data_IF_914894429303
#
_entry.id   IF_914894429303
#
_cell.length_a   1.000
_cell.length_b   1.000
_cell.length_c   1.000
_cell.angle_alpha   90.00
_cell.angle_beta   90.00
_cell.angle_gamma   90.00
#
_symmetry.space_group_name_H-M   'P 1'
#
loop_
_entity.id
_entity.type
_entity.pdbx_description
1 polymer ?
#
# COMPACT_ATOMS: atom_id res chain seq x y z
N UNK A 1 52.50 3.59 83.85
CA UNK A 1 53.64 2.76 83.92
C UNK A 1 53.27 1.86 82.33
N UNK A 2 54.41 2.15 81.78
CA UNK A 2 53.97 1.07 80.03
C UNK A 2 53.85 -0.57 80.86
N UNK A 3 53.45 -1.44 79.64
CA UNK A 3 53.76 -2.02 79.28
C UNK A 3 53.28 -2.87 77.80
N UNK A 4 53.78 -2.64 76.65
CA UNK A 4 53.41 -3.85 75.45
C UNK A 4 52.98 -4.76 75.94
N UNK A 5 52.54 -5.87 75.27
CA UNK A 5 52.41 -7.50 74.60
C UNK A 5 51.36 -7.65 73.90
N UNK A 6 52.03 -8.08 72.44
CA UNK A 6 51.33 -8.56 71.68
C UNK A 6 51.31 -10.25 71.82
N UNK A 7 50.24 -10.71 70.97
CA UNK A 7 50.01 -11.72 70.20
C UNK A 7 48.73 -12.67 70.13
N UNK A 8 48.30 -12.80 68.65
CA UNK A 8 47.91 -14.24 68.37
C UNK A 8 46.32 -14.52 68.76
N UNK A 9 45.32 -14.44 67.52
CA UNK A 9 44.58 -15.32 67.25
C UNK A 9 43.14 -15.18 67.28
N UNK A 10 42.50 -14.77 66.31
CA UNK A 10 41.74 -15.71 65.81
C UNK A 10 41.10 -15.28 64.05
N UNK A 11 40.84 -16.13 63.21
CA UNK A 11 40.31 -15.47 62.05
C UNK A 11 39.25 -16.26 61.65
N UNK A 12 38.05 -14.81 61.39
CA UNK A 12 36.72 -15.50 60.86
C UNK A 12 36.47 -15.22 59.77
N UNK A 13 36.88 -16.16 58.81
CA UNK A 13 36.31 -15.73 56.92
C UNK A 13 35.36 -15.80 57.08
N UNK A 14 34.12 -14.37 57.10
CA UNK A 14 32.96 -14.25 56.54
C UNK A 14 33.16 -14.98 55.27
N UNK A 15 32.15 -16.01 54.97
CA UNK A 15 32.19 -16.61 53.22
C UNK A 15 30.36 -15.75 53.08
N UNK A 16 30.17 -14.87 52.75
CA UNK A 16 29.14 -14.47 51.96
C UNK A 16 28.70 -15.32 50.67
N UNK A 17 27.90 -15.79 50.88
CA UNK A 17 27.32 -16.63 49.52
C UNK A 17 26.51 -16.03 48.78
N UNK A 18 27.28 -15.55 47.33
CA UNK A 18 26.09 -15.26 46.59
C UNK A 18 24.68 -15.83 46.35
N UNK A 19 23.76 -15.74 46.61
CA UNK A 19 22.66 -16.64 46.11
C UNK A 19 22.34 -15.82 44.50
N UNK A 20 22.57 -16.22 43.39
CA UNK A 20 22.44 -15.21 42.49
C UNK A 20 21.29 -16.40 41.97
N UNK A 21 20.24 -16.05 41.35
CA UNK A 21 18.49 -16.39 40.75
C UNK A 21 19.17 -16.33 39.29
N UNK A 22 18.41 -17.33 38.61
CA UNK A 22 18.63 -17.37 37.18
C UNK A 22 17.41 -16.61 37.01
N UNK A 23 17.51 -15.76 37.05
CA UNK A 23 15.65 -14.88 35.84
C UNK A 23 15.97 -15.67 34.54
N UNK A 24 15.18 -16.79 34.38
CA UNK A 24 14.63 -16.89 33.01
C UNK A 24 14.62 -15.92 32.27
N UNK A 25 15.47 -15.28 31.74
CA UNK A 25 15.38 -14.54 30.93
C UNK A 25 15.23 -15.37 29.37
N UNK A 26 13.35 -14.87 29.27
CA UNK A 26 12.81 -15.16 27.61
C UNK A 26 13.98 -14.82 26.61
N UNK A 27 14.57 -15.81 26.28
CA UNK A 27 15.54 -15.39 24.74
C UNK A 27 14.06 -15.36 23.81
N UNK A 28 13.26 -13.98 23.67
CA UNK A 28 12.81 -13.60 22.36
C UNK A 28 13.92 -13.34 21.36
N UNK A 29 14.10 -14.30 20.44
CA UNK A 29 15.01 -14.75 19.70
C UNK A 29 14.69 -13.42 18.60
N UNK A 30 14.72 -12.43 18.44
CA UNK A 30 14.78 -11.04 17.75
C UNK A 30 16.23 -11.59 17.13
N UNK A 31 16.25 -12.30 16.13
CA UNK A 31 17.02 -11.83 15.05
C UNK A 31 17.27 -10.44 14.55
N UNK A 32 18.74 -9.87 15.42
CA UNK A 32 19.40 -8.61 14.49
C UNK A 32 19.41 -8.48 13.35
N UNK A 33 18.17 -8.15 12.56
CA UNK A 33 18.32 -7.97 11.27
C UNK A 33 19.81 -7.57 10.94
N UNK A 34 20.25 -8.33 10.17
CA UNK A 34 21.95 -7.30 9.91
C UNK A 34 22.16 -6.04 9.16
N UNK A 35 23.19 -5.01 8.94
CA UNK A 35 23.18 -3.88 8.70
C UNK A 35 22.88 -4.18 6.62
N UNK A 36 21.48 -3.60 6.05
CA UNK A 36 21.52 -4.13 4.86
C UNK A 36 21.64 -2.74 4.10
N UNK A 37 22.15 -3.21 2.85
CA UNK A 37 22.21 -2.25 1.63
C UNK A 37 21.74 -2.47 0.13
N UNK A 38 20.39 -1.34 0.38
CA UNK A 38 19.05 -1.78 -1.03
C UNK A 38 18.99 -0.27 -1.22
N UNK A 39 18.95 -0.23 -3.00
CA UNK A 39 18.26 0.57 -3.99
C UNK A 39 17.02 0.54 -4.33
N UNK A 40 16.14 1.05 -4.01
CA UNK A 40 14.76 1.38 -4.43
C UNK A 40 14.40 2.83 -5.18
N UNK A 41 13.70 2.00 -6.30
CA UNK A 41 13.38 2.94 -7.04
C UNK A 41 11.76 2.76 -7.78
N UNK A 42 11.44 3.85 -8.04
CA UNK A 42 9.82 3.90 -8.85
C UNK A 42 8.61 5.01 -8.75
N UNK A 43 7.40 4.41 -8.42
CA UNK A 43 6.31 4.84 -8.37
C UNK A 43 6.44 5.91 -7.34
N UNK A 44 6.34 7.18 -7.98
CA UNK A 44 5.92 8.43 -7.10
C UNK A 44 4.62 8.32 -5.93
N UNK A 45 3.78 7.50 -5.86
CA UNK A 45 3.04 7.31 -4.82
C UNK A 45 2.83 6.40 -3.49
N UNK A 46 4.48 5.45 -4.07
CA UNK A 46 5.56 4.72 -2.95
C UNK A 46 6.02 5.04 -2.15
N UNK A 47 6.76 6.30 -2.81
CA UNK A 47 7.86 7.14 -2.18
C UNK A 47 7.89 7.77 -0.74
N UNK A 48 6.47 8.54 -0.48
CA UNK A 48 6.37 9.05 1.00
C UNK A 48 6.64 7.21 1.97
N UNK A 49 5.91 6.26 1.67
CA UNK A 49 5.98 5.22 2.52
C UNK A 49 7.30 4.67 2.66
N UNK A 50 7.67 4.41 1.35
CA UNK A 50 8.94 3.77 1.30
C UNK A 50 10.57 4.53 2.13
N UNK A 51 10.39 5.74 1.63
CA UNK A 51 11.61 6.93 2.23
C UNK A 51 10.90 6.59 4.02
N UNK A 52 9.90 6.43 4.80
CA UNK A 52 9.73 6.78 5.73
C UNK A 52 9.69 5.40 6.63
N UNK A 53 10.05 4.28 5.66
CA UNK A 53 9.83 3.15 6.29
C UNK A 53 11.82 2.80 6.02
N UNK A 54 12.48 3.36 5.05
CA UNK A 54 13.64 3.46 4.93
C UNK A 54 14.03 3.96 6.35
N UNK A 55 13.66 5.25 6.79
CA UNK A 55 14.34 6.44 7.67
C UNK A 55 14.37 5.43 9.29
N UNK A 56 13.01 4.69 9.37
CA UNK A 56 12.50 4.00 10.32
C UNK A 56 13.35 2.98 10.86
N UNK A 57 13.77 2.25 9.62
CA UNK A 57 14.58 0.87 9.56
C UNK A 57 15.86 1.21 10.12
N UNK A 58 16.73 2.59 9.20
CA UNK A 58 17.94 3.03 9.33
C UNK A 58 18.19 3.40 10.89
N UNK A 59 17.03 4.00 11.58
CA UNK A 59 17.33 4.52 13.34
C UNK A 59 17.24 3.29 13.94
N UNK A 60 16.76 2.14 14.01
CA UNK A 60 16.28 0.93 14.01
C UNK A 60 17.65 -0.10 14.11
N UNK A 61 18.37 0.07 12.67
CA UNK A 61 19.37 -0.80 12.28
C UNK A 61 20.46 0.07 12.33
N UNK A 62 21.54 0.70 13.02
CA UNK A 62 22.91 1.87 12.69
C UNK A 62 23.47 0.96 11.98
N UNK A 63 24.05 1.48 10.72
CA UNK A 63 24.61 0.76 9.66
C UNK A 63 23.92 0.45 8.33
N UNK A 64 23.20 0.55 8.27
CA UNK A 64 22.31 0.11 7.07
C UNK A 64 22.25 0.81 5.88
N UNK A 65 21.76 1.08 5.01
CA UNK A 65 22.11 1.96 3.73
C UNK A 65 20.90 1.65 2.68
N UNK A 66 20.06 2.47 2.40
CA UNK A 66 18.49 2.23 2.29
C UNK A 66 18.33 3.89 1.67
N UNK A 67 18.66 3.70 0.03
CA UNK A 67 18.16 4.81 -1.12
C UNK A 67 16.69 5.04 -1.95
N UNK A 68 16.30 5.95 -1.65
CA UNK A 68 14.80 5.75 -2.32
C UNK A 68 14.49 6.77 -3.01
N UNK A 69 14.04 6.56 -4.52
CA UNK A 69 13.93 7.70 -5.46
C UNK A 69 12.91 7.25 -6.19
N UNK A 70 12.23 8.37 -7.19
CA UNK A 70 11.12 8.36 -7.74
C UNK A 70 11.12 7.84 -8.93
N UNK A 71 10.61 8.29 -10.32
CA UNK A 71 10.28 8.15 -11.46
C UNK A 71 8.94 7.26 -12.65
N UNK A 72 8.60 7.17 -11.30
CA UNK A 72 6.88 6.31 -12.31
C UNK A 72 7.08 4.87 -12.02
N UNK A 73 5.73 4.33 -12.25
CA UNK A 73 5.67 2.62 -11.86
C UNK A 73 6.14 1.68 -12.83
N UNK A 74 6.31 2.84 -14.25
CA UNK A 74 6.42 1.87 -15.57
C UNK A 74 8.45 1.73 -15.31
N UNK A 75 8.79 3.09 -14.33
CA UNK A 75 10.43 3.23 -14.30
C UNK A 75 10.96 2.08 -13.52
N UNK A 76 9.96 2.00 -12.24
CA UNK A 76 10.65 1.00 -10.86
C UNK A 76 10.52 -0.77 -11.31
N UNK A 77 9.65 -0.77 -12.11
CA UNK A 77 9.17 -2.38 -13.11
C UNK A 77 10.32 -2.55 -13.82
N UNK A 78 10.71 -1.51 -14.23
CA UNK A 78 12.17 -1.75 -15.40
C UNK A 78 13.01 -1.84 -14.91
N UNK A 79 13.46 -0.56 -13.72
CA UNK A 79 14.95 -0.50 -13.05
C UNK A 79 14.86 -1.84 -12.26
N UNK A 80 14.62 -2.41 -11.64
CA UNK A 80 14.21 -3.99 -10.79
C UNK A 80 14.50 -5.28 -11.96
N UNK A 81 13.44 -5.37 -12.89
CA UNK A 81 13.72 -5.80 -13.72
C UNK A 81 15.47 -6.57 -14.44
N UNK A 82 16.00 -5.27 -14.90
CA UNK A 82 17.61 -5.06 -14.93
C UNK A 82 18.27 -4.51 -14.23
N UNK A 83 18.27 -5.18 -12.70
CA UNK A 83 18.82 -4.81 -12.11
C UNK A 83 19.74 -4.06 -11.21
N UNK A 84 18.59 -2.63 -12.05
CA UNK A 84 19.79 -1.11 -11.52
C UNK A 84 19.19 -0.86 -9.92
N UNK A 85 17.94 -1.72 -9.84
CA UNK A 85 17.75 -1.30 -8.18
C UNK A 85 17.20 -2.66 -7.78
N UNK A 86 17.35 -2.45 -6.16
CA UNK A 86 17.60 -3.85 -5.79
C UNK A 86 15.97 -4.16 -5.68
N UNK A 87 14.70 -3.31 -5.22
CA UNK A 87 13.87 -3.07 -4.94
C UNK A 87 12.92 -2.13 -5.78
N UNK A 88 11.94 -2.34 -7.13
CA UNK A 88 11.22 -1.68 -7.72
C UNK A 88 9.84 -1.20 -7.02
N UNK A 89 9.26 -0.11 -7.26
CA UNK A 89 7.98 0.34 -6.96
C UNK A 89 7.04 0.68 -7.94
N UNK A 90 5.98 0.01 -7.50
CA UNK A 90 4.42 0.30 -8.42
C UNK A 90 3.58 0.48 -7.64
N UNK A 91 2.53 1.80 -8.45
CA UNK A 91 1.23 1.82 -7.95
C UNK A 91 0.23 1.17 -8.94
N UNK A 92 0.47 0.35 -9.29
CA UNK A 92 -0.48 -0.65 -10.35
C UNK A 92 0.20 -1.90 -10.16
N UNK A 93 -0.80 -3.14 -10.45
CA UNK A 93 -0.51 -4.24 -11.38
C UNK A 93 0.84 -4.16 -12.63
N UNK A 94 1.76 -5.28 -12.56
CA UNK A 94 2.20 -5.37 -13.63
C UNK A 94 1.26 -5.19 -15.09
N UNK A 95 1.68 -4.47 -15.73
CA UNK A 95 1.01 -4.47 -17.44
C UNK A 95 1.12 -5.87 -18.33
N UNK A 96 0.89 -6.59 -18.79
CA UNK A 96 0.88 -7.90 -19.11
C UNK A 96 1.67 -7.90 -20.09
N UNK A 97 2.12 -6.51 -21.23
CA UNK A 97 3.45 -6.98 -21.74
C UNK A 97 5.06 -6.58 -20.55
N UNK A 98 4.97 -6.16 -19.48
CA UNK A 98 6.00 -6.24 -18.08
C UNK A 98 5.90 -7.60 -17.72
N UNK A 99 4.59 -8.80 -17.57
CA UNK A 99 4.84 -9.91 -17.39
C UNK A 99 5.36 -10.68 -18.39
N UNK A 100 4.78 -10.14 -19.66
CA UNK A 100 5.75 -11.04 -20.76
C UNK A 100 7.32 -10.92 -20.99
N UNK A 101 7.40 -9.71 -20.56
CA UNK A 101 8.92 -9.25 -20.67
C UNK A 101 9.68 -9.86 -19.84
N UNK A 102 9.21 -9.46 -18.21
CA UNK A 102 9.65 -9.96 -16.96
C UNK A 102 8.92 -11.17 -16.05
N UNK A 103 8.27 -12.23 -16.65
CA UNK A 103 8.31 -13.12 -16.07
C UNK A 103 8.46 -13.71 -14.79
N UNK A 104 10.04 -13.33 -14.40
CA UNK A 104 10.61 -13.88 -12.69
C UNK A 104 10.32 -12.36 -11.79
N UNK A 105 9.15 -11.20 -12.33
CA UNK A 105 9.31 -10.24 -11.32
C UNK A 105 8.70 -10.92 -10.17
N UNK A 106 8.47 -10.53 -8.97
CA UNK A 106 7.82 -11.26 -8.25
C UNK A 106 6.83 -9.56 -7.39
N UNK A 107 5.59 -9.63 -7.06
CA UNK A 107 5.38 -8.78 -6.48
C UNK A 107 4.89 -8.23 -5.30
N UNK A 108 5.13 -7.74 -4.22
CA UNK A 108 4.97 -7.77 -2.64
C UNK A 108 3.64 -6.26 -1.91
N UNK A 109 2.36 -6.65 -2.33
CA UNK A 109 1.76 -5.25 -1.73
C UNK A 109 1.62 -5.15 -0.39
N UNK A 110 1.99 -3.99 -0.04
CA UNK A 110 2.75 -3.14 0.92
C UNK A 110 0.90 -1.80 1.64
N UNK A 111 0.51 -1.87 0.75
CA UNK A 111 -0.39 -0.77 0.83
C UNK A 111 -1.24 -0.76 -0.37
N UNK A 112 -2.81 -0.09 0.46
CA UNK A 112 -3.67 0.68 -0.72
C UNK A 112 -3.81 1.55 -0.68
N UNK A 113 -4.60 2.19 -2.17
CA UNK A 113 -4.53 3.70 -2.29
C UNK A 113 -5.44 3.86 -3.08
N UNK A 114 -6.67 5.13 -2.72
CA UNK A 114 -7.35 5.95 -3.09
C UNK A 114 -7.16 6.54 -4.50
N UNK A 115 -7.32 7.31 -5.30
CA UNK A 115 -7.39 8.01 -6.25
C UNK A 115 -8.55 9.20 -6.98
N UNK A 116 -7.75 9.91 -5.74
CA UNK A 116 -8.89 11.22 -6.17
C UNK A 116 -9.00 12.16 -6.99
N UNK A 117 -9.97 12.43 -7.37
CA UNK A 117 -10.19 13.88 -7.94
C UNK A 117 -9.96 14.97 -7.64
N UNK A 118 -9.24 16.08 -7.72
CA UNK A 118 -8.75 16.75 -7.35
C UNK A 118 -9.01 18.14 -8.20
N UNK A 119 -9.27 19.55 -7.13
CA UNK A 119 -9.53 20.70 -8.20
C UNK A 119 -8.61 21.64 -6.94
N UNK A 120 -8.32 23.48 -7.83
CA UNK A 120 -8.15 23.95 -6.90
C UNK A 120 -9.31 24.82 -5.76
N UNK A 121 -8.84 24.97 -4.60
CA UNK A 121 -9.90 25.11 -3.70
C UNK A 121 -10.88 25.73 -4.11
N UNK A 122 -10.18 27.44 -4.71
CA UNK A 122 -11.23 28.36 -5.06
C UNK A 122 -12.14 27.60 -6.04
N UNK A 123 -12.06 26.45 -7.02
CA UNK A 123 -13.09 26.13 -7.43
C UNK A 123 -14.53 26.06 -6.71
N UNK A 124 -15.53 25.72 -7.48
CA UNK A 124 -16.83 25.86 -6.77
C UNK A 124 -17.43 24.24 -6.78
N UNK A 125 -17.26 23.20 -7.46
CA UNK A 125 -17.36 22.34 -7.43
C UNK A 125 -17.05 21.44 -6.69
N UNK A 126 -18.49 20.90 -6.09
CA UNK A 126 -17.88 20.06 -5.12
C UNK A 126 -18.13 18.26 -5.48
N UNK A 127 -18.47 18.01 -6.19
CA UNK A 127 -18.89 16.31 -7.37
C UNK A 127 -19.04 16.33 -8.33
N UNK A 128 -18.80 15.49 -8.50
CA UNK A 128 -18.95 15.08 -10.64
C UNK A 128 -19.38 13.69 -10.58
N UNK A 129 -20.66 13.88 -11.80
CA UNK A 129 -20.69 12.57 -11.80
C UNK A 129 -19.39 11.51 -12.79
N UNK A 130 -19.19 10.10 -12.60
CA UNK A 130 -18.23 9.12 -13.44
C UNK A 130 -18.21 9.41 -15.24
N UNK A 131 -19.72 10.00 -15.39
CA UNK A 131 -20.03 10.45 -16.82
C UNK A 131 -19.59 11.67 -17.41
N UNK A 132 -19.45 12.85 -15.86
CA UNK A 132 -19.05 14.16 -16.55
C UNK A 132 -17.53 14.15 -16.15
N UNK A 133 -17.04 13.98 -15.41
CA UNK A 133 -15.77 13.15 -15.13
C UNK A 133 -14.99 12.55 -16.61
N UNK A 134 -15.51 11.72 -17.28
CA UNK A 134 -15.26 11.27 -18.50
C UNK A 134 -15.67 12.27 -19.70
N UNK A 135 -16.38 12.95 -19.68
CA UNK A 135 -16.60 13.71 -20.60
C UNK A 135 -15.55 15.12 -20.51
N UNK A 136 -15.19 15.37 -19.39
CA UNK A 136 -14.19 16.69 -18.83
C UNK A 136 -12.48 15.86 -19.43
N UNK A 137 -12.28 15.04 -19.22
CA UNK A 137 -11.40 14.27 -19.33
C UNK A 137 -10.97 13.68 -21.02
N UNK A 138 -12.25 13.31 -21.73
CA UNK A 138 -12.12 13.62 -22.77
C UNK A 138 -11.93 15.03 -24.11
N UNK A 139 -12.61 15.88 -23.07
CA UNK A 139 -12.86 16.81 -23.60
C UNK A 139 -14.25 17.05 -24.47
N UNK A 140 -15.03 16.66 -24.25
CA UNK A 140 -16.03 16.89 -24.36
C UNK A 140 -16.99 17.67 -23.55
N UNK A 141 -16.43 17.89 -22.15
CA UNK A 141 -16.86 19.43 -21.27
C UNK A 141 -16.03 20.03 -21.31
N UNK A 142 -15.95 21.21 -21.55
CA UNK A 142 -14.53 21.98 -21.27
C UNK A 142 -14.80 22.94 -20.82
N UNK A 143 -16.09 23.56 -19.88
CA UNK A 143 -16.57 24.39 -19.28
C UNK A 143 -17.13 24.12 -17.52
N UNK A 144 -16.63 24.74 -16.58
CA UNK A 144 -17.00 24.33 -15.08
C UNK A 144 -18.66 24.76 -15.52
N UNK A 145 -19.18 25.62 -16.07
CA UNK A 145 -20.90 25.50 -16.17
C UNK A 145 -21.32 24.59 -16.54
N UNK A 146 -21.14 23.52 -17.66
CA UNK A 146 -21.64 22.23 -17.80
C UNK A 146 -21.65 21.41 -16.59
N UNK A 147 -21.59 21.49 -15.59
CA UNK A 147 -21.18 20.63 -14.72
C UNK A 147 -21.47 21.47 -13.14
N UNK A 148 -22.61 22.68 -13.68
CA UNK A 148 -23.04 23.49 -12.24
C UNK A 148 -21.50 24.45 -11.67
N UNK A 149 -20.75 24.68 -12.47
CA UNK A 149 -19.52 25.32 -11.58
C UNK A 149 -19.77 27.06 -12.31
N UNK A 150 -18.48 27.43 -11.76
CA UNK A 150 -18.72 28.98 -12.58
C UNK A 150 -18.36 28.63 -14.26
N UNK A 151 -19.26 30.03 -15.16
CA UNK A 151 -18.44 29.88 -16.57
C UNK A 151 -17.24 30.32 -16.56
N UNK A 152 -16.08 29.61 -17.19
CA UNK A 152 -14.41 29.32 -16.98
C UNK A 152 -14.69 27.69 -17.64
N UNK A 153 -13.36 28.36 -18.11
CA UNK A 153 -12.62 27.12 -19.49
C UNK A 153 -12.09 25.92 -18.18
N UNK A 154 -12.07 24.88 -18.57
CA UNK A 154 -11.61 23.71 -17.78
C UNK A 154 -10.38 23.10 -18.24
N UNK A 155 -9.01 23.20 -16.82
CA UNK A 155 -7.48 23.02 -17.47
C UNK A 155 -7.54 21.98 -16.91
N UNK A 156 -7.55 20.79 -18.17
CA UNK A 156 -7.33 19.15 -17.33
C UNK A 156 -5.59 19.23 -17.53
N UNK A 157 -5.37 18.35 -16.18
CA UNK A 157 -4.07 18.01 -15.77
C UNK A 157 -3.96 16.93 -15.59
N UNK A 158 -2.58 16.00 -16.25
CA UNK A 158 -2.83 14.31 -15.89
C UNK A 158 -1.22 13.97 -16.11
N UNK A 159 -1.44 12.72 -16.18
CA UNK A 159 0.49 12.47 -15.65
C UNK A 159 0.99 12.19 -16.81
N UNK A 160 2.13 11.39 -16.94
CA UNK A 160 3.23 10.82 -17.66
C UNK A 160 2.87 9.46 -18.13
N UNK A 161 3.16 9.46 -19.48
CA UNK A 161 3.45 7.55 -19.94
C UNK A 161 4.34 6.90 -18.98
N UNK A 162 3.79 6.00 -18.01
CA UNK A 162 4.30 4.82 -17.13
C UNK A 162 3.97 5.65 -15.14
N UNK A 163 2.75 6.46 -15.66
CA UNK A 163 2.75 6.64 -14.03
C UNK A 163 1.53 5.92 -13.91
N UNK A 164 1.63 5.00 -12.77
CA UNK A 164 0.51 4.37 -12.44
C UNK A 164 -0.64 4.91 -11.65
N UNK A 165 -0.87 6.15 -11.23
CA UNK A 165 -1.70 6.98 -10.86
C UNK A 165 -2.43 7.30 -12.19
N UNK A 166 -2.00 7.25 -13.39
CA UNK A 166 -2.75 7.76 -14.55
C UNK A 166 -3.17 6.06 -15.05
N UNK A 167 -2.56 5.17 -14.93
CA UNK A 167 -2.68 3.88 -15.40
C UNK A 167 -3.99 3.34 -14.63
N UNK A 168 -4.14 3.79 -13.08
CA UNK A 168 -5.15 3.69 -12.41
C UNK A 168 -6.55 4.63 -13.03
N UNK A 169 -6.09 5.46 -13.07
CA UNK A 169 -7.20 6.50 -13.50
C UNK A 169 -7.92 6.09 -14.83
N UNK A 170 -7.22 5.87 -15.90
CA UNK A 170 -7.50 5.58 -17.11
C UNK A 170 -8.09 4.23 -17.28
N UNK A 171 -7.88 3.35 -16.60
CA UNK A 171 -8.55 2.04 -16.19
C UNK A 171 -10.17 1.91 -15.38
N UNK A 172 -10.03 2.86 -14.73
CA UNK A 172 -11.30 2.56 -13.74
C UNK A 172 -12.46 3.95 -14.28
N UNK A 173 -11.68 4.58 -15.22
CA UNK A 173 -12.40 6.11 -15.77
C UNK A 173 -12.95 5.84 -17.54
N UNK A 174 -11.66 5.89 -18.03
CA UNK A 174 -11.78 5.72 -19.27
C UNK A 174 -11.85 5.06 -20.24
N UNK A 175 -11.36 3.61 -19.93
CA UNK A 175 -11.20 2.34 -20.32
C UNK A 175 -12.72 2.18 -20.65
N UNK A 176 -13.54 1.74 -19.69
CA UNK A 176 -15.04 1.22 -20.08
C UNK A 176 -15.95 1.96 -21.12
N UNK A 177 -15.11 3.26 -21.15
CA UNK A 177 -15.99 3.84 -22.74
C UNK A 177 -14.89 3.99 -23.89
N UNK A 178 -14.01 3.53 -23.51
CA UNK A 178 -12.60 3.17 -24.51
C UNK A 178 -12.60 4.52 -24.86
N UNK A 179 -12.44 5.57 -24.12
CA UNK A 179 -11.96 6.87 -23.92
C UNK A 179 -10.45 7.07 -23.69
N UNK A 180 -9.62 8.15 -24.37
CA UNK A 180 -8.75 8.53 -24.50
C UNK A 180 -8.59 10.02 -23.80
N UNK A 181 -7.20 10.42 -22.98
CA UNK A 181 -7.14 11.98 -22.25
C UNK A 181 -6.69 12.70 -23.59
N UNK A 182 -7.89 13.67 -23.25
CA UNK A 182 -7.66 14.99 -24.47
C UNK A 182 -6.26 15.27 -24.42
N UNK A 183 -6.02 15.37 -25.61
CA UNK A 183 -5.06 15.80 -26.22
C UNK A 183 -4.40 17.66 -25.57
N UNK A 184 -5.13 17.75 -25.25
CA UNK A 184 -5.08 19.44 -24.71
C UNK A 184 -4.39 19.65 -23.45
N UNK A 185 -4.52 17.85 -22.43
CA UNK A 185 -3.96 18.50 -21.02
C UNK A 185 -2.82 18.87 -20.79
N UNK A 186 -2.32 19.45 -19.78
CA UNK A 186 -1.08 19.29 -19.04
C UNK A 186 -0.46 18.00 -19.14
N UNK A 187 0.56 17.71 -19.22
CA UNK A 187 0.95 16.48 -18.74
C UNK A 187 2.40 17.24 -17.73
N UNK A 188 1.87 16.14 -16.08
CA UNK A 188 2.67 16.41 -15.15
C UNK A 188 3.53 14.93 -14.82
N UNK A 189 4.67 15.17 -14.27
CA UNK A 189 5.62 14.03 -14.26
C UNK A 189 5.14 13.32 -12.75
N UNK A 190 5.05 13.80 -11.83
CA UNK A 190 4.57 13.13 -10.15
C UNK A 190 3.56 13.49 -9.80
N UNK A 191 3.17 13.07 -8.57
CA UNK A 191 1.81 13.82 -7.63
C UNK A 191 2.16 14.80 -7.22
N UNK A 192 3.51 15.20 -7.05
CA UNK A 192 3.66 16.43 -6.39
C UNK A 192 3.40 17.58 -7.59
N UNK A 193 4.01 17.43 -8.63
CA UNK A 193 4.09 18.42 -9.80
C UNK A 193 2.56 18.26 -10.27
N UNK A 194 1.76 17.81 -10.04
CA UNK A 194 0.41 17.55 -10.62
C UNK A 194 -0.41 18.59 -9.24
N UNK A 195 0.01 18.10 -8.31
CA UNK A 195 -0.67 19.09 -6.97
C UNK A 195 -0.36 20.30 -7.10
N UNK A 196 1.03 20.96 -6.93
CA UNK A 196 1.17 22.03 -7.75
C UNK A 196 0.23 22.68 -8.99
N UNK A 197 0.58 21.84 -10.23
CA UNK A 197 -0.30 22.50 -10.79
C UNK A 197 -2.09 22.72 -10.65
N UNK A 198 -2.52 22.14 -10.02
CA UNK A 198 -3.60 22.27 -9.40
C UNK A 198 -3.87 23.25 -8.81
N UNK A 199 -2.95 23.64 -7.73
CA UNK A 199 -2.75 24.49 -6.63
C UNK A 199 -2.67 26.03 -7.16
N UNK A 200 -1.60 26.06 -8.42
CA UNK A 200 -1.41 27.08 -9.29
C UNK A 200 -2.85 27.70 -9.79
N UNK A 201 -3.65 26.89 -10.58
CA UNK A 201 -4.83 27.45 -11.58
C UNK A 201 -5.85 26.75 -10.75
N UNK A 202 -6.94 28.08 -10.58
CA UNK A 202 -8.08 27.78 -10.20
C UNK A 202 -9.08 26.64 -10.63
N UNK A 203 -8.82 27.17 -12.07
CA UNK A 203 -9.81 26.07 -13.07
C UNK A 203 -9.17 24.89 -13.18
N UNK A 204 -8.25 24.15 -12.76
CA UNK A 204 -7.39 23.14 -12.97
C UNK A 204 -8.53 22.24 -11.76
N UNK A 205 -8.35 20.83 -12.75
CA UNK A 205 -8.94 19.27 -12.39
C UNK A 205 -7.65 18.71 -12.82
N UNK A 206 -6.86 17.50 -11.59
CA UNK A 206 -6.56 16.35 -11.95
C UNK A 206 -7.09 15.53 -11.33
N UNK A 207 -6.34 13.76 -10.83
CA UNK A 207 -6.20 13.31 -10.06
C UNK A 207 -5.09 12.58 -9.27
N UNK A 208 -5.15 12.86 -7.99
CA UNK A 208 -3.46 11.96 -7.42
C UNK A 208 -4.18 11.28 -6.48
N UNK A 209 -2.88 10.65 -5.91
CA UNK A 209 -2.99 9.53 -4.65
C UNK A 209 -3.44 10.22 -3.24
N UNK A 210 -4.38 9.53 -2.98
CA UNK A 210 -4.96 10.07 -1.78
C UNK A 210 -4.26 10.00 -0.63
N UNK A 211 -2.76 9.78 -0.60
CA UNK A 211 -2.03 10.34 0.94
C UNK A 211 -1.16 11.79 -0.04
N UNK A 212 -1.64 11.99 -0.88
CA UNK A 212 -1.14 13.06 -1.54
C UNK A 212 -2.04 14.55 -1.46
N UNK A 213 -3.37 14.20 -0.77
CA UNK A 213 -4.41 14.94 -1.09
C UNK A 213 -4.42 15.36 0.78
N UNK A 214 -4.08 17.01 0.93
CA UNK A 214 -4.04 17.81 1.95
C UNK A 214 -4.94 19.03 1.17
N UNK A 215 -4.81 20.63 2.71
CA UNK A 215 -5.47 21.83 2.52
C UNK A 215 -5.26 22.47 1.24
N UNK A 216 -4.29 22.13 0.59
CA UNK A 216 -4.26 22.75 -0.64
C UNK A 216 -4.53 22.68 -1.55
N UNK A 217 -4.94 21.26 -1.81
CA UNK A 217 -6.20 20.98 -3.03
C UNK A 217 -7.52 20.34 -2.25
N UNK A 218 -7.93 20.26 -3.18
CA UNK A 218 -9.48 20.45 -2.93
C UNK A 218 -10.15 18.91 -3.80
N UNK A 219 -10.38 17.96 -2.48
CA UNK A 219 -11.02 16.69 -3.37
C UNK A 219 -12.52 16.67 -3.42
N UNK A 220 -13.35 16.23 -4.28
CA UNK A 220 -14.36 16.15 -5.54
C UNK A 220 -14.84 14.92 -5.08
N UNK A 221 -16.16 14.66 -4.40
CA UNK A 221 -16.71 13.80 -5.20
C UNK A 221 -17.33 12.79 -5.84
N UNK A 222 -17.27 12.04 -6.49
CA UNK A 222 -17.33 10.72 -7.37
C UNK A 222 -19.20 10.19 -7.30
N UNK A 223 -20.10 10.44 -8.00
CA UNK A 223 -21.08 9.79 -7.98
C UNK A 223 -21.88 10.20 -5.81
N UNK A 224 -21.34 10.88 -5.84
CA UNK A 224 -22.00 11.37 -3.87
C UNK A 224 -20.84 10.71 -3.15
N UNK A 225 -20.12 9.98 -3.72
CA UNK A 225 -18.71 9.18 -2.71
C UNK A 225 -17.69 10.33 -2.43
N UNK A 226 -17.28 10.34 -1.47
CA UNK A 226 -16.29 11.45 -1.01
C UNK A 226 -15.06 10.32 -1.00
N UNK A 227 -13.73 10.61 -1.60
CA UNK A 227 -12.05 9.72 -1.85
C UNK A 227 -11.92 9.73 -0.09
N UNK A 228 -12.16 9.26 0.99
CA UNK A 228 -12.15 8.57 2.03
C UNK A 228 -11.08 7.60 1.98
N UNK A 229 -10.43 7.28 3.11
CA UNK A 229 -9.43 6.28 3.27
C UNK A 229 -10.81 5.31 3.66
N UNK A 230 -11.78 5.17 4.61
CA UNK A 230 -13.24 4.57 5.07
C UNK A 230 -13.81 3.94 3.45
N UNK A 231 -14.03 4.65 2.65
CA UNK A 231 -14.80 4.57 1.33
C UNK A 231 -13.89 4.09 0.42
N UNK A 232 -12.46 4.00 0.56
CA UNK A 232 -11.54 3.38 -0.69
C UNK A 232 -11.45 1.42 0.57
N UNK A 233 -11.40 1.51 1.47
CA UNK A 233 -11.61 0.90 2.38
C UNK A 233 -13.12 -0.45 2.48
N UNK A 234 -13.53 0.30 2.16
CA UNK A 234 -15.28 -0.48 2.00
C UNK A 234 -15.86 -1.09 0.87
N UNK A 235 -14.92 -0.12 -0.70
CA UNK A 235 -14.93 -0.47 -1.85
C UNK A 235 -15.70 0.61 -2.58
N UNK A 236 -16.93 1.31 -1.18
CA UNK A 236 -17.83 2.42 -2.21
C UNK A 236 -17.04 3.43 -3.12
N UNK A 237 -15.99 3.73 -2.87
CA UNK A 237 -14.91 4.53 -3.86
C UNK A 237 -14.12 3.68 -5.01
N UNK A 238 -14.82 3.90 -5.97
CA UNK A 238 -14.20 2.91 -7.10
C UNK A 238 -12.95 2.63 -7.61
N UNK A 239 -12.49 4.54 -7.46
CA UNK A 239 -10.75 4.69 -7.96
C UNK A 239 -10.28 4.01 -6.79
N UNK A 240 -9.32 2.94 -6.27
CA UNK A 240 -8.73 2.38 -6.01
C UNK A 240 -7.47 1.45 -6.48
N UNK A 241 -6.23 0.89 -5.77
CA UNK A 241 -5.49 0.25 -6.46
C UNK A 241 -4.57 -0.32 -5.31
N UNK A 242 -3.60 -1.41 -5.12
CA UNK A 242 -2.80 -1.36 -4.80
C UNK A 242 -1.25 -0.91 -4.47
N UNK A 243 -0.96 -1.20 -3.73
CA UNK A 243 0.67 -0.30 -3.92
C UNK A 243 1.61 -1.36 -3.62
N UNK A 244 3.30 -1.43 -4.56
CA UNK A 244 3.67 -2.56 -4.62
C UNK A 244 5.35 -2.20 -4.52
N UNK A 245 6.02 -3.04 -3.60
CA UNK A 245 7.19 -3.58 -4.09
C UNK A 245 7.36 -4.46 -4.80
N UNK A 246 8.46 -4.79 -5.47
CA UNK A 246 8.84 -5.45 -6.51
C UNK A 246 10.32 -6.06 -6.51
N UNK A 247 10.21 -7.51 -6.26
CA UNK A 247 12.00 -7.92 -6.54
C UNK A 247 12.18 -9.01 -7.66
N UNK A 248 13.51 -8.75 -8.23
CA UNK A 248 13.86 -9.47 -9.60
C UNK A 248 14.33 -11.12 -9.20
N UNK A 249 12.95 -11.87 -9.17
CA UNK A 249 12.86 -13.02 -8.66
C UNK A 249 12.77 -13.05 -6.89
N UNK A 250 12.73 -14.03 -6.18
CA UNK A 250 12.49 -14.38 -4.39
C UNK A 250 13.69 -13.33 -4.09
N UNK A 251 13.24 -12.95 -3.03
CA UNK A 251 13.98 -11.82 -2.31
C UNK A 251 15.15 -12.56 -1.89
N UNK A 252 16.75 -11.42 -1.63
CA UNK A 252 17.14 -12.18 -0.53
C UNK A 252 17.43 -11.65 0.49
N UNK A 253 17.97 -11.45 1.26
CA UNK A 253 18.39 -11.54 2.75
C UNK A 253 17.86 -10.23 2.88
N UNK A 254 18.49 -9.30 2.39
CA UNK A 254 18.58 -7.71 2.33
C UNK A 254 16.88 -7.10 2.21
N UNK A 255 16.54 -7.72 1.01
CA UNK A 255 15.49 -7.38 0.46
C UNK A 255 14.36 -7.96 1.13
N UNK A 256 14.34 -9.25 1.60
CA UNK A 256 13.10 -10.12 2.83
C UNK A 256 13.36 -9.14 3.72
N UNK A 257 14.47 -8.91 4.72
CA UNK A 257 14.48 -8.09 5.70
C UNK A 257 13.64 -6.48 5.58
N UNK A 258 13.82 -5.42 4.79
CA UNK A 258 13.05 -4.40 4.34
C UNK A 258 11.94 -4.57 4.42
N UNK A 259 11.42 -5.65 3.39
CA UNK A 259 9.94 -6.21 2.93
C UNK A 259 9.63 -6.78 4.46
N UNK A 260 10.19 -7.33 5.22
CA UNK A 260 9.36 -7.82 6.43
C UNK A 260 9.22 -6.62 7.39
N UNK A 261 9.98 -5.49 6.74
CA UNK A 261 10.15 -4.06 8.40
C UNK A 261 8.87 -3.76 7.75
N UNK A 262 8.46 -3.07 6.35
CA UNK A 262 7.38 -2.44 5.76
C UNK A 262 6.20 -3.26 6.14
N UNK A 263 6.38 -4.60 5.91
CA UNK A 263 5.40 -5.24 6.65
C UNK A 263 4.67 -5.78 7.74
N UNK A 264 5.73 -5.48 9.21
CA UNK A 264 5.51 -5.24 10.08
C UNK A 264 4.77 -4.34 10.99
N UNK A 265 4.06 -4.32 12.20
CA UNK A 265 2.91 -3.42 12.88
C UNK A 265 4.07 -2.39 12.56
N UNK A 266 4.92 -1.87 12.97
CA UNK A 266 5.66 -0.43 12.88
C UNK A 266 5.57 -0.11 11.31
N UNK A 267 5.90 -0.60 10.41
CA UNK A 267 5.98 -0.31 9.56
C UNK A 267 4.22 -0.31 8.45
N UNK A 268 3.39 -1.21 8.56
CA UNK A 268 2.13 -0.71 8.87
C UNK A 268 1.66 0.57 9.66
N UNK A 269 1.79 1.09 10.95
CA UNK A 269 1.91 2.30 10.94
C UNK A 269 1.94 3.19 10.43
N UNK A 270 3.51 3.06 9.58
CA UNK A 270 3.98 4.16 8.92
C UNK A 270 3.52 4.41 7.55
N UNK A 271 2.53 3.36 7.22
CA UNK A 271 1.54 3.41 5.65
C UNK A 271 0.18 4.54 6.11
N UNK A 272 -0.22 4.14 7.44
CA UNK A 272 -1.53 5.02 7.93
C UNK A 272 -0.93 6.51 7.61
N UNK A 273 0.16 6.59 9.01
CA UNK A 273 0.69 8.00 9.04
C UNK A 273 0.79 8.72 7.77
N UNK A 274 1.39 7.71 6.59
CA UNK A 274 1.20 8.61 5.45
C UNK A 274 0.19 8.95 4.57
N UNK A 275 -0.57 8.29 5.08
CA UNK A 275 -2.23 8.78 4.78
C UNK A 275 -2.67 7.64 3.34
N UNK A 276 -1.84 6.42 3.77
CA UNK A 276 -2.55 5.10 3.08
C UNK A 276 -3.15 4.35 3.73
N UNK A 277 -3.69 3.38 3.18
CA UNK A 277 -4.46 2.47 3.93
C UNK A 277 -3.40 0.83 4.40
N UNK A 278 -3.23 0.57 5.35
CA UNK A 278 -2.61 -0.81 5.49
C UNK A 278 -3.01 -2.21 4.68
N UNK A 279 -2.50 -2.88 4.53
CA UNK A 279 -2.46 -4.53 4.47
C UNK A 279 -2.24 -5.04 5.65
N UNK A 280 -3.29 -5.94 5.39
CA UNK A 280 -3.43 -6.68 6.86
C UNK A 280 -2.46 -7.49 7.72
N UNK A 281 -2.31 -7.58 9.08
CA UNK A 281 -0.81 -7.60 9.18
C UNK A 281 -0.90 -9.77 8.73
N UNK A 282 0.51 -9.72 9.12
CA UNK A 282 0.96 -11.29 8.47
C UNK A 282 0.21 -12.27 9.40
N UNK A 283 -0.39 -12.21 10.56
CA UNK A 283 -1.11 -13.03 11.45
C UNK A 283 -2.70 -13.33 10.58
N UNK A 284 -3.11 -12.93 10.20
CA UNK A 284 -4.36 -13.06 9.62
C UNK A 284 -5.59 -12.01 10.47
N UNK A 285 -5.36 -12.08 12.12
CA UNK A 285 -6.14 -10.94 12.55
C UNK A 285 -6.94 -9.80 12.27
N UNK A 286 -8.11 -10.23 11.31
CA UNK A 286 -8.68 -8.77 11.40
C UNK A 286 -9.62 -8.96 12.75
N UNK A 287 -9.25 -8.14 13.56
CA UNK A 287 -10.04 -7.64 14.96
C UNK A 287 -9.96 -8.79 16.24
N UNK A 288 -8.87 -9.49 15.98
CA UNK A 288 -8.54 -10.27 17.32
C UNK A 288 -8.96 -11.79 16.65
N UNK A 289 -9.85 -11.62 15.78
CA UNK A 289 -10.69 -13.09 15.84
C UNK A 289 -9.06 -14.23 15.24
N UNK A 290 -9.15 -15.31 15.90
CA UNK A 290 -8.11 -16.18 15.99
C UNK A 290 -8.38 -17.29 14.70
N UNK A 291 -9.86 -17.08 14.47
CA UNK A 291 -10.06 -18.27 13.37
C UNK A 291 -10.49 -17.05 11.74
N UNK A 292 -10.09 -17.60 10.90
CA UNK A 292 -10.83 -17.05 10.22
C UNK A 292 -11.29 -17.66 9.33
N UNK A 293 -12.78 -17.14 9.35
CA UNK A 293 -13.52 -18.32 8.17
C UNK A 293 -13.79 -17.46 6.91
N UNK A 294 -14.92 -18.43 5.76
CA UNK A 294 -15.00 -17.95 4.24
C UNK A 294 -16.01 -16.26 4.35
N UNK A 295 -16.89 -16.00 5.14
CA UNK A 295 -16.76 -14.59 5.29
C UNK A 295 -15.52 -13.52 5.39
N UNK A 296 -14.82 -14.37 5.74
CA UNK A 296 -13.49 -13.18 6.02
C UNK A 296 -12.49 -13.42 4.95
N UNK A 297 -12.46 -14.26 4.75
CA UNK A 297 -11.60 -14.89 2.91
C UNK A 297 -12.48 -13.92 1.67
N UNK A 298 -13.75 -14.09 1.88
CA UNK A 298 -14.58 -13.41 0.92
C UNK A 298 -14.40 -11.68 0.98
N UNK A 299 -14.55 -11.24 2.05
CA UNK A 299 -13.94 -9.73 2.71
C UNK A 299 -12.75 -9.51 1.98
N UNK A 300 -12.16 -10.00 2.55
CA UNK A 300 -10.59 -9.98 2.02
C UNK A 300 -10.15 -9.87 0.65
N UNK A 301 -11.26 -10.71 -0.16
CA UNK A 301 -10.92 -10.87 -2.04
C UNK A 301 -11.82 -9.21 -2.36
N UNK A 302 -12.94 -9.15 -1.23
CA UNK A 302 -13.73 -7.64 -1.68
C UNK A 302 -12.47 -6.60 -0.88
N UNK A 303 -12.10 -6.66 -0.44
CA UNK A 303 -11.06 -5.73 0.28
C UNK A 303 -9.64 -5.20 -0.06
N UNK A 304 -9.26 -6.29 -1.08
CA UNK A 304 -8.05 -5.84 -1.90
C UNK A 304 -8.42 -5.74 -3.22
N UNK A 305 -9.37 -6.33 -3.99
CA UNK A 305 -9.58 -6.50 -5.56
C UNK A 305 -11.42 -5.74 -5.77
N UNK A 306 -11.90 -5.35 -5.10
CA UNK A 306 -13.08 -4.98 -5.15
C UNK A 306 -14.02 -5.32 -6.27
N UNK A 307 -14.24 -7.09 -6.54
CA UNK A 307 -14.76 -7.08 -7.28
C UNK A 307 -15.52 -8.55 -6.16
N UNK A 308 -16.69 -9.10 -6.47
CA UNK A 308 -17.03 -10.73 -6.19
C UNK A 308 -16.10 -11.87 -6.89
N UNK A 309 -15.34 -12.19 -6.17
CA UNK A 309 -14.52 -13.55 -7.08
C UNK A 309 -15.07 -14.34 -7.77
N UNK A 310 -16.36 -14.70 -7.40
CA UNK A 310 -17.64 -15.78 -8.06
C UNK A 310 -18.81 -15.21 -8.68
N UNK A 311 -18.43 -14.69 -10.16
CA UNK A 311 -19.76 -14.10 -10.66
C UNK A 311 -20.61 -15.45 -11.10
N UNK A 312 -20.20 -16.41 -10.81
CA UNK A 312 -21.01 -17.87 -11.18
C UNK A 312 -21.19 -18.65 -10.25
N UNK A 313 -21.95 -17.89 -8.73
CA UNK A 313 -22.17 -18.76 -7.64
C UNK A 313 -22.85 -17.68 -6.88
N UNK A 314 -23.95 -17.87 -7.14
CA UNK A 314 -24.83 -17.13 -6.10
C UNK A 314 -25.54 -16.00 -5.70
N UNK A 315 -26.37 -15.06 -5.53
CA UNK A 315 -26.78 -13.78 -5.36
C UNK A 315 -26.37 -13.68 -3.53
N UNK A 316 -26.08 -12.69 -3.11
CA UNK A 316 -25.95 -12.43 -1.95
C UNK A 316 -27.46 -11.84 -1.32
N UNK A 317 -27.67 -12.36 -0.34
CA UNK A 317 -29.07 -10.93 0.29
C UNK A 317 -28.25 -10.43 1.03
N UNK A 318 -29.17 -9.07 1.57
CA UNK A 318 -29.00 -7.76 2.24
C UNK A 318 -28.83 -8.55 3.96
N UNK A 319 -29.30 -9.43 3.89
CA UNK A 319 -28.73 -10.18 5.54
C UNK A 319 -27.78 -10.94 5.58
N UNK A 320 -27.04 -11.39 5.07
CA UNK A 320 -25.53 -12.00 5.07
C UNK A 320 -26.03 -13.67 4.87
N UNK A 321 -26.96 -14.09 4.36
CA UNK A 321 -26.97 -15.35 4.33
C UNK A 321 -26.67 -15.97 2.78
N UNK A 322 -25.85 -17.09 2.69
CA UNK A 322 -25.55 -17.76 1.87
C UNK A 322 -25.84 -18.89 1.06
N UNK A 323 -26.22 -19.43 0.17
CA UNK A 323 -27.10 -20.75 -0.34
C UNK A 323 -25.74 -21.53 -0.66
N UNK A 324 -25.37 -22.38 -0.20
CA UNK A 324 -24.37 -23.34 -0.07
C UNK A 324 -24.70 -24.60 -1.13
N UNK A 325 -25.00 -24.60 -2.14
CA UNK A 325 -25.74 -25.85 -3.20
C UNK A 325 -24.56 -26.53 -3.73
N UNK A 326 -23.29 -25.93 -3.63
CA UNK A 326 -21.94 -26.59 -4.32
C UNK A 326 -20.80 -26.31 -3.64
N UNK A 327 -19.76 -27.43 -2.66
CA UNK A 327 -19.25 -27.06 -2.24
C UNK A 327 -17.54 -26.89 -3.00
N UNK A 328 -17.48 -25.25 -3.10
CA UNK A 328 -16.18 -25.03 -3.37
C UNK A 328 -15.40 -25.22 -2.15
N UNK A 329 -14.51 -26.17 -1.64
CA UNK A 329 -13.44 -26.55 -0.65
C UNK A 329 -12.33 -24.81 -0.52
N UNK A 330 -11.95 -24.83 0.41
CA UNK A 330 -10.86 -24.02 1.14
C UNK A 330 -9.42 -24.22 -0.05
N UNK A 331 -9.18 -25.53 -0.33
CA UNK A 331 -8.20 -25.49 -1.23
C UNK A 331 -8.60 -25.10 -2.79
N UNK A 332 -9.62 -25.05 -2.68
CA UNK A 332 -10.22 -24.29 -4.40
C UNK A 332 -10.03 -23.17 -4.54
N UNK A 333 -10.39 -22.36 -3.19
CA UNK A 333 -10.31 -21.15 -3.33
C UNK A 333 -9.28 -20.37 -3.10
N UNK A 334 -8.43 -21.47 -2.33
CA UNK A 334 -7.11 -20.99 -2.21
C UNK A 334 -5.86 -21.56 -3.56
N UNK A 335 -6.36 -22.19 -4.52
CA UNK A 335 -5.55 -22.55 -5.70
C UNK A 335 -5.99 -21.49 -6.36
N UNK A 336 -7.56 -21.19 -6.65
CA UNK A 336 -7.74 -19.99 -7.36
C UNK A 336 -6.97 -18.52 -7.56
N UNK A 337 -6.63 -18.16 -5.70
CA UNK A 337 -6.32 -16.67 -5.56
C UNK A 337 -4.73 -17.31 -6.22
N UNK A 338 -4.32 -18.52 -5.82
CA UNK A 338 -2.61 -18.59 -6.94
C UNK A 338 -2.90 -18.32 -8.23
N UNK A 339 -3.56 -19.90 -8.85
CA UNK A 339 -3.75 -19.41 -10.17
C UNK A 339 -4.59 -17.97 -11.15
N UNK A 340 -5.04 -17.36 -10.54
CA UNK A 340 -5.53 -16.29 -11.21
C UNK A 340 -4.78 -15.07 -11.12
N UNK A 341 -3.79 -15.09 -10.14
CA UNK A 341 -3.29 -13.58 -9.61
C UNK A 341 -2.02 -13.87 -8.55
N UNK A 342 -0.98 -14.87 -8.62
CA UNK A 342 0.31 -15.19 -8.47
C UNK A 342 0.54 -15.04 -6.82
N UNK A 343 -0.27 -14.98 -5.91
CA UNK A 343 0.40 -14.88 -4.62
C UNK A 343 -0.35 -16.04 -3.73
N UNK A 344 0.54 -16.60 -2.31
CA UNK A 344 0.11 -17.07 -1.37
C UNK A 344 -0.42 -16.46 -0.32
N UNK A 345 -1.76 -16.17 -0.59
CA UNK A 345 -2.31 -15.56 1.11
C UNK A 345 -2.45 -15.92 1.98
N UNK A 346 -2.01 -16.92 2.26
CA UNK A 346 -2.27 -18.11 3.27
C UNK A 346 -0.93 -19.10 3.72
N UNK A 347 0.33 -18.30 4.00
CA UNK A 347 1.33 -19.09 3.84
C UNK A 347 1.37 -20.08 4.98
N UNK A 348 1.05 -20.03 6.45
CA UNK A 348 0.98 -20.82 7.44
C UNK A 348 -1.21 -20.55 7.96
N UNK A 349 -1.11 -22.12 8.68
CA UNK A 349 -2.16 -22.62 9.08
C UNK A 349 -1.87 -23.98 9.76
N UNK A 350 -2.20 -24.00 10.84
CA UNK A 350 -1.74 -25.38 12.04
C UNK A 350 -3.59 -25.74 11.48
N UNK A 351 -3.32 -27.17 12.05
CA UNK A 351 -4.72 -28.01 11.75
C UNK A 351 -6.17 -27.23 11.76
N UNK A 352 -6.76 -26.95 10.94
CA UNK A 352 -7.95 -26.29 10.92
C UNK A 352 -8.78 -27.63 10.43
N UNK A 353 -10.24 -27.32 11.36
CA UNK A 353 -11.57 -28.24 11.27
C UNK A 353 -12.47 -27.51 10.39
N UNK A 354 -13.17 -28.21 9.96
CA UNK A 354 -14.14 -28.15 9.18
C UNK A 354 -15.64 -28.00 9.34
N UNK A 355 -16.25 -27.20 8.91
CA UNK A 355 -17.84 -26.85 9.39
C UNK A 355 -18.74 -28.01 10.09
#
# INVERSE_FOLDING_TARGET
MNRIYMKTGLVAVLVMALIISPACAQSGNTAAAGNISINIAGSTTVLPVAEACASAYIANNPGSQIDVSGGGSSYGVKAVANGTVDLGTASRELKDSERADYPYLMTHAIARDGVAIVVNPSNSIAGLTIAQLQDIYTGTITNWEDVGGTDSTIVVVSREDGSGTRDCFEQAVLKPIGGEITGNAIISDSNSAMQIEVVSNGNAIGYLSLGYVNSDVKAVSLDGIEPTIENVQSGDYAISRTLLMITNGAPDDDEQAFLDFVLSDDGQQIVEDENFIPVLPKNGNIDGVSDINMDDVIYLAKYYYGTDLFPDYGTIYADGDINCDGDINMDDAIYLAKYYYGTDLFPYYGTLYPC
#
